data_IF_896962392456
#
_entry.id   IF_896962392456
#
_cell.length_a   1.000
_cell.length_b   1.000
_cell.length_c   1.000
_cell.angle_alpha   90.00
_cell.angle_beta   90.00
_cell.angle_gamma   90.00
#
_symmetry.space_group_name_H-M   'P 1'
#
loop_
_entity.id
_entity.type
_entity.pdbx_description
1 polymer ?
#
# COMPACT_ATOMS: atom_id res chain seq x y z
N UNK A 1 -73.52 35.24 -8.56
CA UNK A 1 -72.55 33.49 -8.57
C UNK A 1 -71.47 34.31 -8.95
N UNK A 2 -71.05 33.77 -7.74
CA UNK A 2 -69.75 34.17 -8.17
C UNK A 2 -68.46 33.04 -7.93
N UNK A 3 -67.82 32.50 -9.20
CA UNK A 3 -67.36 31.12 -9.05
C UNK A 3 -65.27 31.52 -8.92
N UNK A 4 -65.11 31.10 -7.97
CA UNK A 4 -63.77 30.64 -7.27
C UNK A 4 -63.17 29.60 -7.96
N UNK A 5 -62.28 30.48 -8.72
CA UNK A 5 -61.07 29.64 -9.74
C UNK A 5 -59.82 28.92 -8.70
N UNK A 6 -59.61 27.74 -8.16
CA UNK A 6 -58.48 27.52 -7.47
C UNK A 6 -57.32 27.03 -8.34
N UNK A 7 -56.39 28.26 -8.32
CA UNK A 7 -54.78 27.50 -9.24
C UNK A 7 -54.25 26.93 -8.37
N UNK A 8 -54.48 25.45 -8.69
CA UNK A 8 -53.32 24.31 -7.97
C UNK A 8 -52.08 24.46 -8.67
N UNK A 9 -50.90 24.94 -7.82
CA UNK A 9 -49.31 25.52 -7.94
C UNK A 9 -49.01 23.92 -7.66
N UNK A 10 -48.56 23.27 -8.77
CA UNK A 10 -47.87 21.94 -8.72
C UNK A 10 -46.47 22.24 -8.28
N UNK A 11 -46.06 22.07 -7.16
CA UNK A 11 -44.28 21.94 -6.67
C UNK A 11 -43.55 21.20 -7.48
N UNK A 12 -42.75 21.32 -8.28
CA UNK A 12 -41.49 20.04 -8.69
C UNK A 12 -40.43 20.17 -7.97
N UNK A 13 -40.72 19.36 -7.16
CA UNK A 13 -39.82 18.87 -6.17
C UNK A 13 -39.10 18.45 -6.91
N UNK A 14 -37.39 18.50 -7.27
CA UNK A 14 -36.11 18.41 -8.12
C UNK A 14 -35.43 17.72 -6.77
N UNK A 15 -35.44 16.15 -6.61
CA UNK A 15 -34.72 15.76 -6.09
C UNK A 15 -33.26 15.59 -6.51
N UNK A 16 -32.79 16.83 -5.85
CA UNK A 16 -30.95 16.46 -5.97
C UNK A 16 -30.24 15.04 -5.74
N UNK A 17 -29.88 13.91 -6.14
CA UNK A 17 -29.21 12.89 -5.93
C UNK A 17 -27.87 13.46 -6.35
N UNK A 18 -27.31 13.60 -4.86
CA UNK A 18 -25.74 13.65 -4.68
C UNK A 18 -25.26 12.06 -5.05
N UNK A 19 -25.04 11.98 -6.24
CA UNK A 19 -23.73 11.05 -7.13
C UNK A 19 -22.45 11.21 -5.89
N UNK A 20 -22.67 10.31 -4.89
CA UNK A 20 -21.35 10.49 -3.85
C UNK A 20 -20.88 9.34 -5.19
N UNK A 21 -19.71 9.85 -5.23
CA UNK A 21 -18.68 9.18 -6.16
C UNK A 21 -18.34 8.23 -5.58
N UNK A 22 -18.35 6.90 -5.90
CA UNK A 22 -17.66 6.23 -5.10
C UNK A 22 -16.83 5.57 -5.50
N UNK A 23 -15.30 5.82 -4.82
CA UNK A 23 -14.25 6.23 -5.21
C UNK A 23 -13.93 3.98 -4.51
N UNK A 24 -14.24 3.36 -5.14
CA UNK A 24 -13.57 2.45 -4.35
C UNK A 24 -12.55 1.50 -4.70
N UNK A 25 -11.47 1.26 -4.00
CA UNK A 25 -11.16 0.06 -4.46
C UNK A 25 -11.67 -0.97 -4.01
N UNK A 26 -11.07 -1.88 -5.32
CA UNK A 26 -11.75 -3.29 -5.46
C UNK A 26 -11.35 -3.84 -3.33
N UNK A 27 -12.56 -4.43 -3.05
CA UNK A 27 -12.74 -5.12 -1.70
C UNK A 27 -11.80 -6.84 -2.33
N UNK A 28 -11.26 -7.27 -1.18
CA UNK A 28 -9.99 -8.12 -1.05
C UNK A 28 -10.85 -9.39 -1.17
N UNK A 29 -11.13 -10.59 -2.35
CA UNK A 29 -11.60 -11.69 -2.61
C UNK A 29 -10.96 -12.36 -1.74
N UNK A 30 -10.07 -12.70 -1.72
CA UNK A 30 -9.30 -13.79 -0.63
C UNK A 30 -8.79 -13.35 0.27
N UNK A 31 -7.64 -14.09 1.22
CA UNK A 31 -6.79 -14.08 2.19
C UNK A 31 -6.48 -12.06 2.38
N UNK A 32 -6.96 -11.80 3.26
CA UNK A 32 -6.21 -10.20 3.51
C UNK A 32 -4.62 -10.16 3.96
N UNK A 33 -3.43 -9.72 2.96
CA UNK A 33 -2.24 -10.26 3.77
C UNK A 33 -1.47 -9.21 4.16
N UNK A 34 -2.07 -8.36 3.12
CA UNK A 34 -1.07 -6.89 3.85
C UNK A 34 -2.37 -5.78 4.21
N UNK A 35 -2.52 -4.93 4.78
CA UNK A 35 -2.91 -3.72 5.82
C UNK A 35 -2.64 -2.66 5.74
N UNK A 36 -3.12 -1.31 4.97
CA UNK A 36 -2.64 -0.19 4.77
C UNK A 36 -3.71 0.91 5.52
N UNK A 37 -2.97 1.47 7.01
CA UNK A 37 -4.03 2.52 7.66
C UNK A 37 -3.60 3.81 7.47
N UNK A 38 -4.03 4.89 8.08
CA UNK A 38 -3.84 6.73 8.71
C UNK A 38 -4.02 7.45 7.49
N UNK A 39 -2.95 7.71 7.22
CA UNK A 39 -3.12 9.02 5.97
C UNK A 39 -3.12 8.68 4.95
N UNK A 40 -4.25 8.17 4.42
CA UNK A 40 -4.52 7.61 2.91
C UNK A 40 -5.92 8.21 2.42
N UNK A 41 -5.57 8.57 1.30
CA UNK A 41 -7.00 9.34 0.61
C UNK A 41 -7.91 7.79 -0.67
N UNK A 42 -7.31 6.87 -0.29
CA UNK A 42 -8.13 5.23 -0.88
C UNK A 42 -9.85 5.45 -0.35
N UNK A 43 -10.42 5.97 -1.09
CA UNK A 43 -11.96 5.92 -0.44
C UNK A 43 -12.26 5.40 -0.03
N UNK A 44 -12.34 5.03 1.03
CA UNK A 44 -13.06 4.31 2.43
C UNK A 44 -13.67 5.45 3.63
N UNK A 45 -14.79 5.33 4.05
CA UNK A 45 -15.21 5.66 5.71
C UNK A 45 -13.90 5.13 6.39
N UNK A 46 -13.56 3.95 6.01
CA UNK A 46 -12.71 3.39 6.65
C UNK A 46 -11.13 3.42 6.53
N UNK A 47 -10.48 4.63 7.18
CA UNK A 47 -9.26 4.80 6.74
C UNK A 47 -8.29 3.64 7.07
N UNK A 48 -8.18 2.99 6.25
CA UNK A 48 -7.71 1.45 6.25
C UNK A 48 -8.11 0.50 4.70
N UNK A 49 -7.23 0.37 3.87
CA UNK A 49 -7.37 -0.62 2.49
C UNK A 49 -6.33 -1.87 3.43
N UNK A 50 -7.46 -3.02 3.04
CA UNK A 50 -6.90 -4.53 2.97
C UNK A 50 -6.48 -5.06 1.30
N UNK A 51 -5.73 -5.73 1.58
CA UNK A 51 -4.91 -6.00 -0.01
C UNK A 51 -4.89 -7.50 0.09
N UNK A 52 -5.43 -8.56 -0.70
CA UNK A 52 -5.12 -9.75 -1.15
C UNK A 52 -4.07 -9.93 -1.55
N UNK A 53 -3.73 -11.11 -2.43
CA UNK A 53 -3.08 -11.41 -3.42
C UNK A 53 -2.79 -10.88 -4.70
N UNK A 54 -4.58 -11.03 -4.95
CA UNK A 54 -4.46 -10.57 -6.80
C UNK A 54 -4.26 -9.13 -6.38
N UNK A 55 -4.40 -8.37 -5.79
CA UNK A 55 -4.84 -6.83 -5.57
C UNK A 55 -3.32 -6.65 -5.69
N UNK A 56 -2.34 -7.41 -4.96
CA UNK A 56 -1.09 -6.38 -5.19
C UNK A 56 -0.03 -7.20 -6.23
N UNK A 57 -0.31 -8.14 -6.99
CA UNK A 57 -0.03 -8.95 -7.80
C UNK A 57 -0.53 -8.07 -9.23
N UNK A 58 -2.16 -7.16 -9.13
CA UNK A 58 -2.50 -6.15 -10.22
C UNK A 58 -1.63 -4.65 -10.14
N UNK A 59 -0.52 -4.82 -9.24
CA UNK A 59 0.14 -3.37 -9.37
C UNK A 59 1.15 -3.94 -9.78
N UNK A 60 2.34 -2.60 -10.69
CA UNK A 60 3.45 -2.69 -11.13
C UNK A 60 4.49 -3.69 -10.63
N UNK A 61 5.05 -4.53 -11.07
CA UNK A 61 6.02 -5.44 -10.83
C UNK A 61 6.76 -4.92 -10.75
N UNK A 62 8.39 -5.26 -9.79
CA UNK A 62 9.68 -4.88 -10.08
C UNK A 62 10.80 -5.69 -9.95
N UNK A 63 11.61 -5.83 -10.00
CA UNK A 63 12.92 -6.57 -9.80
C UNK A 63 14.11 -5.90 -9.40
N UNK A 64 14.80 -6.35 -8.16
CA UNK A 64 15.42 -5.71 -7.71
C UNK A 64 16.61 -6.92 -7.48
N UNK A 65 17.98 -7.37 -7.84
CA UNK A 65 19.12 -8.21 -8.06
C UNK A 65 19.96 -6.98 -7.00
N UNK A 66 20.17 -7.45 -5.45
CA UNK A 66 20.87 -7.07 -4.88
C UNK A 66 21.60 -7.99 -3.28
N UNK A 67 22.15 -7.62 -2.80
CA UNK A 67 23.37 -7.96 -1.49
C UNK A 67 21.94 -7.50 -0.34
N UNK A 68 22.43 -8.75 0.84
CA UNK A 68 21.30 -7.67 1.92
C UNK A 68 22.32 -8.42 2.95
N UNK A 69 22.20 -7.83 4.24
CA UNK A 69 23.20 -8.35 5.50
C UNK A 69 22.97 -9.64 5.82
N UNK A 70 21.62 -10.51 5.61
CA UNK A 70 21.30 -11.42 6.47
C UNK A 70 21.65 -12.94 5.53
N UNK A 71 22.08 -12.32 4.08
CA UNK A 71 22.18 -13.39 3.04
C UNK A 71 23.53 -13.63 2.04
N UNK A 72 23.55 -14.35 2.13
CA UNK A 72 25.07 -14.53 1.08
C UNK A 72 24.98 -14.42 -0.19
N UNK A 73 25.93 -13.31 -1.04
CA UNK A 73 25.83 -13.01 -2.16
C UNK A 73 24.44 -12.14 -2.85
N UNK A 74 24.02 -12.99 -3.74
CA UNK A 74 23.44 -11.62 -4.53
C UNK A 74 21.64 -12.47 -4.63
N UNK A 75 20.90 -11.68 -4.14
CA UNK A 75 20.08 -12.54 -4.95
C UNK A 75 18.83 -11.52 -5.67
N UNK A 76 17.59 -12.16 -6.61
CA UNK A 76 17.07 -11.27 -7.58
C UNK A 76 15.38 -11.57 -6.26
N UNK A 77 15.22 -10.43 -6.24
CA UNK A 77 13.90 -9.91 -5.28
C UNK A 77 13.01 -9.53 -6.48
N UNK A 78 11.37 -9.92 -6.19
CA UNK A 78 10.67 -9.53 -7.05
C UNK A 78 8.93 -9.25 -6.55
N UNK A 79 8.52 -8.40 -6.39
CA UNK A 79 7.59 -7.28 -5.68
C UNK A 79 7.38 -5.90 -6.02
N UNK A 80 6.66 -5.34 -5.48
CA UNK A 80 5.69 -4.11 -5.74
C UNK A 80 6.67 -2.70 -4.93
N UNK A 81 7.16 -1.64 -5.96
CA UNK A 81 7.84 -0.87 -5.64
C UNK A 81 6.89 0.33 -4.35
N UNK A 82 7.31 0.47 -3.39
CA UNK A 82 6.66 0.68 -1.54
C UNK A 82 6.11 1.95 -2.55
N UNK A 83 6.69 2.91 -3.11
CA UNK A 83 6.26 4.41 -3.09
C UNK A 83 4.88 4.18 -4.90
N UNK A 84 5.19 2.92 -5.27
CA UNK A 84 3.39 2.64 -6.38
C UNK A 84 2.50 2.18 -5.11
N UNK A 85 2.57 0.91 -4.35
CA UNK A 85 1.72 0.99 -2.99
C UNK A 85 1.18 2.08 -2.41
N UNK A 86 1.79 3.16 -2.29
CA UNK A 86 1.53 4.11 -1.68
C UNK A 86 0.56 5.08 -2.69
N UNK A 87 1.28 5.15 -3.68
CA UNK A 87 0.60 5.78 -4.77
C UNK A 87 -0.95 5.29 -4.98
N UNK A 88 -1.15 4.03 -5.32
CA UNK A 88 -2.47 3.03 -5.10
C UNK A 88 -3.45 3.23 -3.87
N UNK A 89 -2.66 3.62 -2.58
CA UNK A 89 -3.42 4.29 -1.74
C UNK A 89 -3.76 5.34 -1.64
N UNK A 90 -3.19 5.99 -2.24
CA UNK A 90 -3.39 7.90 -2.03
C UNK A 90 -2.84 8.39 -1.32
N UNK A 91 -1.66 7.63 -0.52
CA UNK A 91 -0.78 8.09 0.72
C UNK A 91 -0.35 9.76 0.89
N UNK A 92 -0.90 10.51 1.84
CA UNK A 92 -0.39 11.95 1.62
C UNK A 92 0.15 12.42 2.97
N UNK A 93 0.87 11.36 3.75
CA UNK A 93 2.12 11.32 4.66
C UNK A 93 3.25 11.95 4.67
N UNK A 94 4.23 11.55 5.72
CA UNK A 94 5.92 12.01 5.50
C UNK A 94 6.31 11.17 5.64
N UNK A 95 5.85 10.31 6.58
CA UNK A 95 6.52 8.88 7.04
C UNK A 95 5.58 7.31 6.85
N UNK A 96 6.18 6.63 6.65
CA UNK A 96 5.43 5.04 6.65
C UNK A 96 6.15 4.08 7.70
N UNK A 97 4.91 3.83 8.57
CA UNK A 97 5.73 2.55 9.54
C UNK A 97 5.01 1.38 8.83
N UNK A 98 6.08 0.72 9.17
CA UNK A 98 5.83 -0.99 8.45
C UNK A 98 6.32 -2.28 9.77
N UNK A 99 4.99 -3.04 10.31
CA UNK A 99 4.99 -4.13 10.99
C UNK A 99 5.10 -5.25 10.70
N UNK A 100 5.52 -5.81 11.10
CA UNK A 100 6.21 -7.67 10.64
C UNK A 100 5.04 -8.44 12.03
N UNK A 101 5.02 -9.60 11.45
CA UNK A 101 3.86 -10.16 12.05
C UNK A 101 4.63 -10.67 13.32
N UNK A 102 5.45 -10.13 14.24
CA UNK A 102 6.38 -10.86 15.19
C UNK A 102 6.73 -9.64 15.88
N UNK A 103 5.75 -8.08 15.79
CA UNK A 103 5.47 -6.68 16.24
C UNK A 103 6.68 -6.17 15.90
N UNK A 104 7.59 -6.36 15.42
CA UNK A 104 8.87 -5.16 14.75
C UNK A 104 8.10 -4.58 13.71
N UNK A 105 8.86 -3.28 14.18
CA UNK A 105 8.38 -2.35 13.50
C UNK A 105 9.00 -1.49 13.43
N UNK A 106 9.17 -0.34 12.15
CA UNK A 106 10.08 0.39 11.69
C UNK A 106 9.94 1.27 10.71
N UNK A 107 10.33 2.66 10.30
CA UNK A 107 10.02 3.73 10.10
C UNK A 107 10.68 4.38 8.72
N UNK A 108 10.15 4.53 7.24
CA UNK A 108 10.68 5.14 6.09
C UNK A 108 10.16 6.10 6.15
N UNK A 109 11.13 7.06 5.35
CA UNK A 109 10.52 8.38 4.92
C UNK A 109 10.10 8.29 3.25
N UNK A 110 8.56 8.73 3.52
CA UNK A 110 7.63 8.63 1.80
C UNK A 110 8.98 9.79 0.43
N UNK A 111 9.75 10.13 0.90
CA UNK A 111 10.42 11.22 -0.10
C UNK A 111 11.61 10.09 -0.10
N UNK A 112 11.94 9.02 0.92
CA UNK A 112 12.65 7.82 0.50
C UNK A 112 12.64 6.37 -0.26
N UNK A 113 11.28 5.99 -0.51
CA UNK A 113 10.46 5.16 -1.29
C UNK A 113 10.21 6.11 -2.39
N UNK A 114 10.51 7.76 -2.64
CA UNK A 114 10.24 8.29 -4.34
C UNK A 114 12.06 8.39 -4.85
N UNK A 115 12.67 8.04 -3.86
CA UNK A 115 14.18 8.40 -4.18
C UNK A 115 14.55 6.99 -4.70
N UNK A 116 14.08 5.85 -4.02
CA UNK A 116 14.90 5.07 -4.23
C UNK A 116 13.88 3.99 -4.48
N UNK A 117 14.62 2.97 -4.89
CA UNK A 117 13.52 1.69 -5.42
C UNK A 117 13.30 0.67 -4.37
N UNK A 118 12.64 1.11 -3.25
CA UNK A 118 12.06 0.33 -2.03
C UNK A 118 11.61 -0.33 -2.92
N UNK A 119 11.48 -2.09 -2.45
CA UNK A 119 10.54 -2.91 -3.25
C UNK A 119 10.27 -3.93 -1.55
N UNK A 120 8.80 -3.98 -2.01
CA UNK A 120 8.01 -4.70 -0.74
C UNK A 120 7.77 -6.13 -1.77
N UNK A 121 8.97 -6.88 -1.66
CA UNK A 121 9.16 -8.43 -1.91
C UNK A 121 8.02 -9.23 -1.44
N UNK A 122 7.43 -9.50 -2.36
CA UNK A 122 7.31 -11.21 -2.04
C UNK A 122 7.04 -12.51 -2.84
N UNK A 123 8.46 -12.28 -3.82
CA UNK A 123 9.95 -13.42 -4.08
C UNK A 123 10.99 -12.84 -4.18
N UNK A 124 11.51 -14.15 -4.49
CA UNK A 124 12.97 -14.25 -4.19
C UNK A 124 14.01 -15.62 -4.89
N UNK A 125 14.38 -15.14 -5.99
CA UNK A 125 14.77 -16.33 -7.01
C UNK A 125 13.58 -16.76 -8.02
N UNK A 126 12.63 -16.31 -8.04
CA UNK A 126 11.39 -16.52 -8.82
C UNK A 126 10.78 -17.45 -7.75
N UNK A 127 10.61 -17.74 -6.45
CA UNK A 127 10.12 -18.53 -5.39
C UNK A 127 9.35 -17.67 -4.37
N UNK A 128 8.22 -17.63 -4.35
CA UNK A 128 7.16 -17.09 -3.22
C UNK A 128 8.11 -17.00 -1.88
N UNK A 129 7.55 -15.76 -1.36
CA UNK A 129 8.36 -15.74 -0.25
C UNK A 129 7.31 -16.34 1.06
N UNK A 130 7.13 -17.70 1.91
CA UNK A 130 6.31 -17.90 2.94
C UNK A 130 6.84 -17.08 4.02
N UNK A 131 5.99 -17.32 5.16
CA UNK A 131 6.37 -16.46 6.82
C UNK A 131 7.45 -16.94 7.13
N UNK A 132 7.86 -18.72 6.45
CA UNK A 132 9.45 -19.00 7.47
C UNK A 132 10.53 -18.13 6.11
N UNK A 133 10.16 -18.02 5.38
CA UNK A 133 10.93 -17.63 4.60
C UNK A 133 11.26 -16.22 4.03
N UNK A 134 11.19 -15.45 5.17
CA UNK A 134 10.90 -13.81 5.31
C UNK A 134 9.72 -13.20 4.67
N UNK A 135 8.52 -13.92 4.33
CA UNK A 135 7.01 -13.52 3.80
C UNK A 135 6.14 -13.31 4.78
N UNK A 136 4.63 -12.50 4.37
CA UNK A 136 4.42 -12.18 3.03
C UNK A 136 5.41 -11.33 2.20
N UNK A 137 5.60 -10.42 3.08
CA UNK A 137 6.19 -9.38 2.01
C UNK A 137 7.87 -9.25 3.42
N UNK A 138 9.33 -8.78 2.40
CA UNK A 138 10.61 -8.54 3.03
C UNK A 138 10.36 -7.05 2.21
N UNK A 139 11.30 -6.27 2.70
CA UNK A 139 11.27 -5.08 2.67
C UNK A 139 12.83 -5.10 1.90
N UNK A 140 12.85 -4.79 1.11
CA UNK A 140 14.46 -4.65 0.51
C UNK A 140 14.67 -3.45 -0.12
N UNK A 141 15.99 -2.96 0.08
CA UNK A 141 16.37 -1.84 -0.36
C UNK A 141 17.69 -1.92 -1.74
N UNK A 142 18.36 -1.01 -2.81
CA UNK A 142 18.51 -1.88 -4.17
C UNK A 142 20.19 -1.49 -3.43
N UNK A 143 21.26 -2.47 -2.68
CA UNK A 143 22.34 -1.74 -2.01
C UNK A 143 23.07 -2.13 -2.75
N UNK A 144 23.44 -3.05 -3.62
CA UNK A 144 24.20 -3.08 -4.66
C UNK A 144 24.08 -2.12 -5.66
N UNK A 145 22.95 -1.33 -5.97
CA UNK A 145 22.68 0.05 -7.02
C UNK A 145 23.54 0.90 -6.09
N UNK A 146 22.94 1.50 -5.11
CA UNK A 146 23.29 2.14 -3.85
C UNK A 146 23.98 2.08 -2.86
N UNK A 147 25.70 2.29 -3.01
CA UNK A 147 26.81 1.62 -1.76
C UNK A 147 25.92 2.49 -0.49
N UNK A 148 25.27 4.45 -0.63
CA UNK A 148 25.72 4.89 0.38
C UNK A 148 24.02 4.48 0.95
N UNK A 149 23.14 3.48 0.90
CA UNK A 149 22.03 3.04 1.89
C UNK A 149 22.91 1.57 2.27
N UNK A 150 24.21 1.10 2.61
CA UNK A 150 24.73 0.32 3.07
C UNK A 150 25.29 1.01 4.15
N UNK A 151 23.78 1.28 5.41
CA UNK A 151 24.45 1.70 7.16
C UNK A 151 23.33 0.81 7.80
N UNK A 152 23.50 0.74 8.85
CA UNK A 152 22.90 0.10 10.20
C UNK A 152 21.66 0.18 9.90
N UNK A 153 21.18 1.66 9.86
CA UNK A 153 19.88 2.02 9.98
C UNK A 153 18.89 1.39 8.40
N UNK A 154 19.62 1.22 7.30
CA UNK A 154 18.64 1.24 6.07
C UNK A 154 18.64 -0.42 6.61
N UNK A 155 19.92 -0.80 7.37
CA UNK A 155 19.57 -2.67 7.50
C UNK A 155 18.44 -3.00 8.72
N UNK A 156 18.64 -2.00 9.42
CA UNK A 156 17.47 -2.07 10.80
C UNK A 156 15.65 -2.02 10.10
N UNK A 157 15.75 -1.48 8.73
CA UNK A 157 14.98 -0.80 7.86
C UNK A 157 14.27 -2.01 6.50
N UNK A 158 15.36 -2.40 6.54
CA UNK A 158 15.02 -4.17 5.89
C UNK A 158 14.22 -4.68 6.43
N UNK A 159 13.03 -4.90 7.07
CA UNK A 159 12.84 -5.84 7.78
C UNK A 159 11.70 -7.06 6.83
N UNK A 160 11.61 -7.73 7.53
CA UNK A 160 10.75 -8.93 6.91
C UNK A 160 9.22 -9.30 7.74
N UNK A 161 8.21 -10.37 7.13
CA UNK A 161 7.17 -10.93 7.19
C UNK A 161 6.34 -9.59 7.74
N UNK A 162 6.37 -8.67 6.61
CA UNK A 162 5.46 -7.15 6.59
C UNK A 162 4.05 -7.31 6.53
N UNK A 163 3.22 -7.34 7.36
CA UNK A 163 1.77 -7.48 7.19
C UNK A 163 0.70 -6.16 7.27
N UNK A 164 1.34 -4.87 7.69
CA UNK A 164 0.83 -3.91 8.21
C UNK A 164 1.63 -2.75 7.66
N UNK A 165 0.85 -1.74 7.10
CA UNK A 165 1.50 -0.57 7.18
C UNK A 165 0.84 1.02 7.36
N UNK A 166 1.24 1.58 8.30
CA UNK A 166 0.61 3.02 8.52
C UNK A 166 1.76 4.11 7.99
N UNK A 167 0.68 5.11 7.52
CA UNK A 167 0.53 5.92 6.65
C UNK A 167 0.76 7.45 7.95
N UNK A 168 2.04 8.25 8.17
CA UNK A 168 2.05 8.96 9.33
C UNK A 168 2.19 10.48 8.33
#
# INVERSE_FOLDING_TARGET
>A
MRAFLFASVAVLQVAFTDVVGACSLPQPAGKVILTVTGHIGACSDQREVRLDRAMIHSLPLTEVRTKNPWERGRATYQGVLLRDLLHYVKAHGKMVELSALNDFHTEISIADTKKYNILLAFRRNGVELTVRDKGPFFVVFPFSDVRKLETEERFAQSIWQVNHIEVK
#
